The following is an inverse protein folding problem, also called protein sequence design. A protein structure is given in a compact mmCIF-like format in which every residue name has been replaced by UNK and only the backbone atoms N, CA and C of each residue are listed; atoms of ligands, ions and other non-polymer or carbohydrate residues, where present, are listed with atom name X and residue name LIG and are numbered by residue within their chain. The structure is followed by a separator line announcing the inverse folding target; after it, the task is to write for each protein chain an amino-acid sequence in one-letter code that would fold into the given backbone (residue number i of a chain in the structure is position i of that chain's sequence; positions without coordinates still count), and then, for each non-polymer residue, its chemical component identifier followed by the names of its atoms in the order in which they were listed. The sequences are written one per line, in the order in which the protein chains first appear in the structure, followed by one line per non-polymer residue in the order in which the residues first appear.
data_IF_944990904335
#
_entry.id   IF_944990904335
#
_cell.length_a   1.000
_cell.length_b   1.000
_cell.length_c   1.000
_cell.angle_alpha   90.00
_cell.angle_beta   90.00
_cell.angle_gamma   90.00
#
_symmetry.space_group_name_H-M   'P 1'
#
loop_
_entity.id
_entity.type
_entity.pdbx_description
1 polymer ?
#
# COMPACT_ATOMS: atom_id res chain seq x y z
N UNK A 1 -7.63 20.50 7.29
CA UNK A 1 -7.46 18.70 6.35
C UNK A 1 -6.91 19.21 5.07
N UNK A 2 -7.93 19.61 4.26
CA UNK A 2 -7.95 20.42 2.95
C UNK A 2 -6.52 21.14 2.49
N UNK A 3 -5.97 22.02 3.38
CA UNK A 3 -4.87 23.05 3.47
C UNK A 3 -3.52 21.96 3.61
N UNK A 4 -3.47 20.83 4.37
CA UNK A 4 -2.63 20.43 4.13
C UNK A 4 -2.50 19.34 3.75
N UNK A 5 -3.41 18.88 3.02
CA UNK A 5 -3.44 18.28 1.53
C UNK A 5 -3.03 19.48 0.29
N UNK A 6 -3.07 20.34 0.44
CA UNK A 6 -2.47 21.04 -0.98
C UNK A 6 -1.10 21.63 -0.50
N UNK A 7 -0.69 21.80 0.66
CA UNK A 7 0.49 22.17 0.94
C UNK A 7 1.64 20.81 0.71
N UNK A 8 0.75 19.64 0.89
CA UNK A 8 1.78 18.29 0.80
C UNK A 8 1.87 18.02 -0.91
N UNK A 9 0.73 18.71 -1.55
CA UNK A 9 0.98 18.33 -3.41
C UNK A 9 1.87 18.74 -3.59
N UNK A 10 1.85 20.61 -3.11
CA UNK A 10 2.68 21.53 -3.59
C UNK A 10 3.81 21.22 -3.18
N UNK A 11 4.65 20.28 -2.12
CA UNK A 11 5.91 20.12 -1.41
C UNK A 11 6.49 19.37 -2.62
N UNK A 12 5.66 18.16 -3.20
CA UNK A 12 6.14 16.96 -3.44
C UNK A 12 6.43 17.33 -4.84
N UNK A 13 5.77 17.80 -5.41
CA UNK A 13 5.36 18.49 -7.04
C UNK A 13 6.56 19.40 -7.09
N UNK A 14 6.88 20.27 -6.01
CA UNK A 14 8.23 21.01 -5.81
C UNK A 14 9.20 20.33 -5.87
N UNK A 15 9.43 19.14 -4.99
CA UNK A 15 10.83 18.48 -4.62
C UNK A 15 10.68 17.71 -5.96
N UNK A 16 9.93 16.95 -6.30
CA UNK A 16 9.91 16.44 -7.46
C UNK A 16 10.62 17.52 -8.53
N UNK A 17 10.17 18.61 -9.28
CA UNK A 17 10.92 19.60 -10.19
C UNK A 17 12.32 19.41 -9.67
N UNK A 18 12.25 19.39 -8.63
CA UNK A 18 13.58 20.43 -7.99
C UNK A 18 15.07 18.74 -8.22
N UNK A 19 14.52 18.30 -8.28
CA UNK A 19 15.25 16.43 -7.72
C UNK A 19 15.34 16.47 -9.99
N UNK A 20 14.57 16.37 -10.50
CA UNK A 20 14.37 15.88 -11.93
C UNK A 20 14.31 16.93 -12.76
N UNK A 21 14.17 18.55 -12.84
CA UNK A 21 13.69 18.76 -13.44
C UNK A 21 12.53 18.09 -14.47
N UNK A 22 11.54 17.60 -14.39
CA UNK A 22 11.03 16.84 -15.20
C UNK A 22 9.71 17.59 -16.33
N UNK A 23 9.76 18.35 -15.90
CA UNK A 23 9.37 19.54 -16.76
C UNK A 23 10.20 20.14 -17.90
N UNK A 24 11.38 20.02 -17.88
CA UNK A 24 12.93 20.71 -18.94
C UNK A 24 12.57 19.35 -20.13
N UNK A 25 12.29 18.03 -19.24
CA UNK A 25 12.46 16.98 -20.00
C UNK A 25 12.13 16.49 -21.24
N UNK A 26 12.70 16.50 -22.70
CA UNK A 26 12.01 15.87 -23.56
C UNK A 26 10.84 14.84 -23.48
N UNK A 27 10.19 14.18 -24.21
CA UNK A 27 9.09 13.21 -23.85
C UNK A 27 9.91 11.56 -23.68
N UNK A 28 11.02 11.34 -24.57
CA UNK A 28 12.21 10.48 -24.29
C UNK A 28 12.71 10.19 -22.95
N UNK A 29 13.47 11.16 -22.51
CA UNK A 29 14.17 11.36 -21.54
C UNK A 29 13.08 11.28 -20.06
N UNK A 30 12.06 11.85 -20.40
CA UNK A 30 11.23 11.51 -19.08
C UNK A 30 10.32 10.11 -18.90
N UNK A 31 10.28 9.38 -20.14
CA UNK A 31 9.94 7.83 -19.98
C UNK A 31 11.16 7.13 -19.72
N UNK A 32 12.52 7.26 -19.95
CA UNK A 32 13.60 7.11 -19.01
C UNK A 32 13.42 7.42 -18.28
N UNK A 33 13.06 8.24 -17.27
CA UNK A 33 13.58 9.04 -15.97
C UNK A 33 12.55 7.80 -15.14
N UNK A 34 11.60 6.94 -16.05
CA UNK A 34 10.68 5.74 -15.26
C UNK A 34 11.56 4.64 -15.31
N UNK A 35 13.08 4.30 -14.18
CA UNK A 35 13.44 3.38 -14.10
C UNK A 35 12.73 1.98 -13.41
N UNK A 36 13.36 0.71 -13.85
CA UNK A 36 12.73 -0.48 -13.39
C UNK A 36 11.54 -0.32 -13.03
N UNK A 37 10.76 -0.83 -12.03
CA UNK A 37 9.30 -0.74 -11.64
C UNK A 37 8.68 0.27 -12.41
N UNK A 38 9.06 1.24 -12.28
CA UNK A 38 8.16 2.79 -12.70
C UNK A 38 8.16 2.42 -14.19
N UNK A 39 9.01 2.36 -14.47
CA UNK A 39 8.85 2.22 -16.41
C UNK A 39 8.18 0.88 -16.95
N UNK A 40 8.40 -0.01 -16.14
CA UNK A 40 7.44 -1.75 -16.44
C UNK A 40 5.71 -0.75 -16.16
N UNK A 41 4.91 -0.66 -14.56
CA UNK A 41 3.87 0.30 -14.71
C UNK A 41 3.50 1.24 -15.65
N UNK A 42 4.43 2.17 -16.01
CA UNK A 42 4.28 3.13 -16.72
C UNK A 42 4.20 2.57 -18.45
N UNK A 43 4.47 2.04 -18.51
CA UNK A 43 4.61 1.12 -19.74
C UNK A 43 3.23 0.65 -19.97
N UNK A 44 2.54 -0.28 -19.23
CA UNK A 44 1.00 -0.81 -19.21
C UNK A 44 0.26 0.33 -18.97
N UNK A 45 0.63 1.61 -18.42
CA UNK A 45 -0.43 2.92 -18.48
C UNK A 45 -0.42 3.17 -20.01
N UNK A 46 0.69 3.70 -20.74
CA UNK A 46 0.95 4.00 -22.34
C UNK A 46 -0.07 2.72 -23.19
N UNK A 47 0.04 1.69 -23.39
CA UNK A 47 -0.50 0.34 -24.11
C UNK A 47 -1.99 0.85 -24.37
N UNK A 48 -2.75 1.38 -22.84
CA UNK A 48 -3.91 1.48 -22.87
C UNK A 48 -4.50 2.54 -23.51
N UNK A 49 -3.34 3.96 -23.28
CA UNK A 49 -3.87 5.19 -23.50
C UNK A 49 -3.45 5.05 -25.32
N UNK A 50 -2.68 4.53 -25.64
CA UNK A 50 -2.75 4.60 -27.09
C UNK A 50 -2.93 3.54 -27.86
N UNK A 51 -3.90 2.26 -27.66
CA UNK A 51 -4.73 1.08 -28.35
C UNK A 51 -5.94 2.30 -29.03
N UNK A 52 -6.22 1.65 -30.06
CA UNK A 52 -7.45 2.46 -30.59
C UNK A 52 -8.81 2.40 -29.55
N UNK A 53 -8.94 1.31 -28.65
CA UNK A 53 -10.18 1.89 -27.84
C UNK A 53 -9.71 1.24 -26.35
N UNK A 54 -10.01 1.67 -25.22
CA UNK A 54 -10.13 1.16 -23.80
C UNK A 54 -10.32 -0.14 -23.43
N UNK A 55 -11.07 -0.84 -24.01
CA UNK A 55 -11.15 -2.15 -24.42
C UNK A 55 -9.82 -2.86 -24.80
N UNK A 56 -9.82 -2.30 -26.19
CA UNK A 56 -8.41 -3.07 -26.65
C UNK A 56 -7.39 -3.15 -26.04
N UNK A 57 -7.12 -1.94 -25.35
CA UNK A 57 -5.79 -1.39 -24.51
C UNK A 57 -5.71 -2.58 -22.75
N UNK A 58 -7.17 -2.71 -22.56
CA UNK A 58 -7.31 -3.78 -21.29
C UNK A 58 -6.91 -4.72 -21.77
N UNK A 59 -7.46 -5.35 -22.83
CA UNK A 59 -7.21 -6.83 -23.92
C UNK A 59 -6.17 -7.32 -23.83
N UNK A 60 -5.30 -6.39 -24.35
CA UNK A 60 -3.85 -6.39 -24.81
C UNK A 60 -2.96 -6.51 -23.41
N UNK A 61 -3.35 -5.89 -22.36
CA UNK A 61 -3.00 -6.32 -20.79
C UNK A 61 -3.10 -7.18 -20.41
N UNK A 62 -4.08 -7.94 -20.24
CA UNK A 62 -4.68 -9.30 -19.81
C UNK A 62 -4.07 -10.13 -20.48
N UNK A 63 -3.96 -10.05 -21.53
CA UNK A 63 -3.13 -11.03 -23.01
C UNK A 63 -1.85 -10.86 -23.05
N UNK A 64 -1.05 -10.49 -21.98
CA UNK A 64 0.38 -10.02 -22.34
C UNK A 64 1.25 -11.09 -21.89
N UNK A 65 1.86 -11.12 -23.62
CA UNK A 65 3.01 -12.65 -24.22
C UNK A 65 4.51 -12.27 -24.08
N UNK A 66 4.55 -11.03 -23.95
CA UNK A 66 5.57 -10.25 -24.14
C UNK A 66 6.98 -10.18 -22.80
N UNK A 67 6.39 -9.85 -21.22
CA UNK A 67 6.75 -9.73 -20.39
C UNK A 67 7.36 -11.37 -19.79
N UNK A 68 6.60 -12.38 -19.62
CA UNK A 68 6.83 -13.42 -19.10
C UNK A 68 6.70 -14.83 -20.46
N UNK A 69 7.61 -14.15 -21.30
CA UNK A 69 7.17 -15.12 -22.60
C UNK A 69 7.85 -16.48 -22.04
N UNK A 70 7.56 -18.09 -22.62
CA UNK A 70 6.40 -18.10 -23.71
C UNK A 70 5.01 -18.24 -23.07
N UNK A 71 4.97 -17.51 -21.98
CA UNK A 71 3.78 -17.55 -21.07
C UNK A 71 2.38 -16.23 -21.60
N UNK A 72 1.67 -16.69 -21.38
CA UNK A 72 0.43 -15.13 -21.44
C UNK A 72 -0.02 -15.10 -20.43
N UNK A 73 0.25 -13.78 -19.62
CA UNK A 73 0.25 -13.40 -18.38
C UNK A 73 -1.46 -12.67 -18.44
N UNK A 74 -2.12 -12.71 -17.32
CA UNK A 74 -2.52 -11.57 -17.02
C UNK A 74 -2.23 -10.77 -15.74
N UNK A 75 -1.91 -9.30 -16.63
CA UNK A 75 -1.11 -8.62 -15.94
C UNK A 75 -1.60 -7.94 -14.48
N UNK A 76 -2.92 -7.87 -15.09
CA UNK A 76 -4.17 -6.91 -13.65
C UNK A 76 -3.37 -8.41 -12.25
N UNK A 77 -4.00 -9.60 -12.90
CA UNK A 77 -3.55 -10.92 -11.81
C UNK A 77 -2.13 -10.63 -11.35
N UNK A 78 -1.19 -10.59 -12.11
CA UNK A 78 0.12 -10.71 -11.78
C UNK A 78 0.99 -9.42 -11.06
N UNK A 79 0.35 -8.45 -11.24
CA UNK A 79 1.73 -7.68 -10.95
C UNK A 79 0.38 -6.17 -10.23
N UNK A 80 -1.52 -6.28 -10.14
CA UNK A 80 -2.10 -5.31 -9.43
C UNK A 80 -2.14 -3.87 -10.31
N UNK A 81 -2.21 -3.90 -11.76
CA UNK A 81 -2.43 -2.95 -13.10
C UNK A 81 -3.61 -1.90 -12.45
N UNK A 82 -4.72 -2.14 -11.64
CA UNK A 82 -6.07 -1.71 -11.28
C UNK A 82 -5.58 -0.09 -11.62
N UNK A 83 -4.73 0.68 -10.55
CA UNK A 83 -4.19 2.06 -10.51
C UNK A 83 -4.01 2.32 -12.32
N UNK A 84 -3.44 1.98 -13.29
CA UNK A 84 -2.84 1.89 -14.45
C UNK A 84 -4.18 1.81 -15.32
N UNK A 85 -5.25 0.90 -15.33
CA UNK A 85 -6.43 0.74 -15.84
C UNK A 85 -7.08 2.17 -15.67
N UNK A 86 -7.46 2.37 -14.40
CA UNK A 86 -8.16 3.33 -13.65
C UNK A 86 -7.63 4.84 -14.26
N UNK A 87 -6.45 4.86 -14.35
CA UNK A 87 -5.44 6.12 -14.81
C UNK A 87 -5.95 6.44 -16.66
N UNK A 88 -5.43 5.63 -16.93
CA UNK A 88 -5.33 5.18 -18.60
C UNK A 88 -7.25 5.44 -19.10
N UNK A 89 -8.02 5.24 -18.33
CA UNK A 89 -9.71 5.75 -18.33
C UNK A 89 -10.20 6.75 -18.15
N UNK A 90 -9.42 7.38 -17.19
CA UNK A 90 -9.70 9.15 -16.42
C UNK A 90 -8.56 10.17 -17.79
N UNK A 91 -7.96 9.37 -17.91
CA UNK A 91 -6.52 10.24 -19.42
C UNK A 91 -7.31 10.40 -19.98
N UNK A 92 -8.00 8.91 -20.92
CA UNK A 92 -8.88 8.88 -22.87
C UNK A 92 -10.05 9.80 -22.01
N UNK A 93 -10.90 9.94 -21.11
CA UNK A 93 -11.54 10.38 -20.84
C UNK A 93 -11.68 11.93 -20.44
N UNK A 94 -10.14 12.52 -19.98
CA UNK A 94 -9.55 13.83 -19.72
C UNK A 94 -9.57 14.43 -21.20
N UNK A 95 -8.47 13.78 -22.30
CA UNK A 95 -8.21 14.37 -23.36
C UNK A 95 -9.30 14.38 -24.51
N UNK A 96 -10.49 13.39 -24.24
CA UNK A 96 -11.65 14.08 -24.70
C UNK A 96 -12.73 14.55 -24.79
N UNK A 97 -12.93 15.07 -23.41
CA UNK A 97 -13.52 16.19 -22.96
C UNK A 97 -12.84 17.25 -23.60
N UNK A 98 -11.53 17.84 -23.01
CA UNK A 98 -10.76 19.12 -22.88
C UNK A 98 -10.73 19.09 -25.20
N UNK A 99 -10.42 18.18 -25.55
CA UNK A 99 -10.55 18.03 -26.88
C UNK A 99 -11.85 18.91 -27.40
N UNK A 100 -13.27 18.16 -27.29
CA UNK A 100 -14.49 18.24 -27.51
C UNK A 100 -14.41 20.02 -26.94
N UNK A 101 -14.22 20.80 -25.36
CA UNK A 101 -13.75 21.51 -25.48
C UNK A 101 -12.80 23.08 -26.11
N UNK A 102 -11.76 22.29 -26.85
CA UNK A 102 -11.40 23.41 -27.61
C UNK A 102 -10.18 23.71 -26.92
N UNK A 103 -9.87 23.00 -26.07
CA UNK A 103 -9.15 23.29 -25.04
C UNK A 103 -7.25 23.11 -24.50
N UNK A 104 -6.47 23.60 -24.99
CA UNK A 104 -4.99 23.02 -25.23
C UNK A 104 -4.64 22.37 -23.67
N UNK A 105 -4.50 21.50 -23.57
CA UNK A 105 -4.13 20.44 -22.39
C UNK A 105 -2.89 20.16 -22.55
N UNK A 106 -2.21 20.75 -23.30
CA UNK A 106 -0.22 20.70 -23.21
C UNK A 106 0.38 21.73 -24.00
N UNK A 107 1.27 22.59 -23.59
CA UNK A 107 2.55 23.59 -24.49
C UNK A 107 3.57 22.85 -24.61
N UNK A 108 4.00 22.92 -25.63
CA UNK A 108 4.98 22.28 -26.28
C UNK A 108 5.72 23.60 -26.45
N UNK A 109 7.43 23.08 -26.10
CA UNK A 109 8.53 23.81 -26.17
C UNK A 109 9.70 23.54 -27.00
N UNK A 110 10.13 24.07 -27.84
CA UNK A 110 11.34 23.32 -28.54
C UNK A 110 12.71 23.39 -27.90
N UNK A 111 13.49 22.54 -27.64
CA UNK A 111 14.45 22.67 -27.05
C UNK A 111 15.91 22.36 -26.78
N UNK A 112 16.76 23.46 -27.76
CA UNK A 112 18.11 23.30 -28.84
C UNK A 112 19.11 22.45 -27.77
N UNK A 113 19.35 21.50 -27.84
CA UNK A 113 20.39 20.70 -27.38
C UNK A 113 22.17 21.13 -27.57
N UNK A 114 22.52 22.30 -27.80
CA UNK A 114 23.27 22.90 -28.63
C UNK A 114 24.13 22.23 -29.70
N UNK A 115 25.12 22.56 -30.10
CA UNK A 115 25.79 22.25 -31.08
C UNK A 115 25.67 20.79 -32.33
N UNK A 116 24.89 21.08 -33.51
CA UNK A 116 25.49 19.51 -33.75
C UNK A 116 23.89 18.38 -33.14
N UNK A 117 23.15 18.62 -32.36
CA UNK A 117 22.09 17.89 -31.97
C UNK A 117 21.07 18.43 -32.30
N UNK A 118 19.81 17.30 -32.90
CA UNK A 118 18.35 17.97 -33.35
C UNK A 118 17.99 18.11 -32.45
N UNK A 119 16.85 19.47 -32.66
CA UNK A 119 15.81 19.98 -31.40
C UNK A 119 15.12 18.78 -31.13
N UNK A 120 14.49 18.56 -29.67
CA UNK A 120 13.66 18.19 -29.38
C UNK A 120 12.85 18.47 -28.79
N UNK A 121 11.33 18.39 -28.70
CA UNK A 121 10.33 18.67 -28.30
C UNK A 121 10.01 18.14 -26.83
N UNK A 122 9.55 19.22 -26.13
CA UNK A 122 9.31 19.15 -24.52
C UNK A 122 7.66 19.76 -24.64
N UNK A 123 6.65 18.98 -23.70
CA UNK A 123 5.37 19.60 -24.10
C UNK A 123 5.37 19.03 -22.56
N UNK A 124 4.67 20.31 -22.14
CA UNK A 124 4.17 20.08 -20.42
C UNK A 124 2.86 20.20 -20.35
N UNK A 125 2.11 19.52 -19.22
CA UNK A 125 0.96 19.94 -18.52
C UNK A 125 -0.28 18.80 -18.93
N UNK A 126 -1.15 18.51 -18.36
CA UNK A 126 -2.09 17.12 -17.78
C UNK A 126 -2.48 16.41 -19.62
N UNK A 127 -2.08 17.10 -20.53
CA UNK A 127 -2.18 16.61 -21.81
C UNK A 127 -0.80 15.67 -22.28
N UNK A 128 -0.23 15.83 -21.26
CA UNK A 128 1.27 14.90 -21.38
C UNK A 128 0.76 13.46 -20.70
N UNK A 129 1.35 12.60 -21.25
CA UNK A 129 0.76 11.11 -20.14
C UNK A 129 1.93 11.10 -19.34
N UNK A 130 2.79 11.59 -19.10
CA UNK A 130 3.56 11.09 -18.15
C UNK A 130 4.07 12.00 -17.04
N UNK A 131 3.01 13.29 -17.21
CA UNK A 131 3.12 14.50 -16.33
C UNK A 131 1.31 13.69 -15.63
N UNK A 132 0.64 13.42 -16.56
CA UNK A 132 -0.72 13.42 -15.82
C UNK A 132 -0.91 11.96 -15.09
N UNK A 133 0.40 11.43 -15.25
CA UNK A 133 -0.20 10.44 -14.27
C UNK A 133 0.76 10.09 -13.15
N UNK A 134 2.03 11.15 -13.12
CA UNK A 134 2.51 11.81 -11.99
C UNK A 134 1.70 12.76 -11.35
N UNK A 135 1.25 13.82 -11.64
CA UNK A 135 0.52 14.66 -11.34
C UNK A 135 -0.94 13.97 -10.01
N UNK A 136 -1.49 13.02 -11.11
CA UNK A 136 -2.70 12.17 -10.16
C UNK A 136 -2.44 11.36 -8.89
N UNK A 137 -0.73 10.86 -8.79
CA UNK A 137 -0.15 10.37 -7.87
C UNK A 137 -0.04 11.17 -6.62
N UNK A 138 0.90 12.01 -7.16
CA UNK A 138 0.81 13.36 -5.85
C UNK A 138 -0.38 14.10 -5.49
N UNK A 139 -1.47 14.02 -6.28
CA UNK A 139 -3.10 14.37 -5.70
C UNK A 139 -3.54 13.74 -4.99
N UNK A 140 -3.48 12.60 -5.18
CA UNK A 140 -3.61 11.25 -4.31
C UNK A 140 -2.59 10.81 -2.95
N UNK A 141 -1.23 11.54 -2.87
CA UNK A 141 -0.62 11.74 -1.95
C UNK A 141 -1.31 13.35 -0.97
N UNK A 142 -1.10 13.98 -1.66
CA UNK A 142 -2.25 15.14 -0.90
C UNK A 142 -3.62 14.95 -0.36
N UNK A 143 -4.38 13.73 -0.81
CA UNK A 143 -5.16 13.33 0.23
C UNK A 143 -4.32 12.47 1.08
N UNK A 144 -3.86 11.71 1.36
CA UNK A 144 -3.19 11.24 2.35
C UNK A 144 -3.02 11.94 3.58
N UNK A 145 -2.34 12.87 3.27
CA UNK A 145 -1.99 13.84 4.21
C UNK A 145 -3.23 14.67 4.51
N UNK A 146 -3.75 15.05 4.26
CA UNK A 146 -5.90 15.74 4.67
C UNK A 146 -6.24 14.69 5.34
N UNK A 147 -6.06 13.33 5.05
CA UNK A 147 -6.32 12.08 6.27
C UNK A 147 -5.63 12.20 7.15
N UNK A 148 -4.18 12.20 7.42
CA UNK A 148 -3.26 12.65 8.63
C UNK A 148 -3.41 13.69 9.66
N UNK A 149 -4.17 14.54 8.98
CA UNK A 149 -4.79 15.72 9.87
C UNK A 149 -6.37 15.36 10.39
N UNK A 150 -6.75 14.63 9.42
CA UNK A 150 -8.40 14.31 10.65
C UNK A 150 -7.62 13.37 11.03
N UNK A 151 -7.29 12.08 11.21
CA UNK A 151 -6.68 11.04 12.03
C UNK A 151 -5.92 11.82 13.10
N UNK A 152 -5.03 12.12 13.06
CA UNK A 152 -4.43 12.92 14.47
C UNK A 152 -5.30 13.50 15.11
N UNK A 153 -5.97 14.50 14.21
CA UNK A 153 -7.72 15.46 14.79
C UNK A 153 -8.11 14.18 15.74
N UNK A 154 -8.98 13.35 15.14
CA UNK A 154 -9.85 12.50 15.71
C UNK A 154 -9.30 11.52 16.69
N UNK A 155 -7.81 11.25 16.44
CA UNK A 155 -7.25 10.36 17.66
C UNK A 155 -6.96 11.43 19.14
N UNK A 156 -6.77 12.33 18.82
CA UNK A 156 -6.27 13.56 20.54
C UNK A 156 -7.45 14.18 20.69
N UNK A 157 -8.57 14.64 19.67
CA UNK A 157 -10.11 15.51 20.03
C UNK A 157 -9.42 16.48 20.28
N UNK A 158 -8.53 16.80 19.56
CA UNK A 158 -7.64 18.59 19.39
C UNK A 158 -7.26 18.81 17.84
N UNK A 159 -7.91 19.52 17.34
CA UNK A 159 -7.31 20.57 16.00
C UNK A 159 -5.58 20.40 15.84
N UNK A 160 -4.95 20.92 17.44
CA UNK A 160 -3.46 20.65 17.78
C UNK A 160 -3.24 19.66 17.65
N UNK A 161 -3.65 18.15 17.67
CA UNK A 161 -3.24 17.05 17.65
C UNK A 161 -2.61 16.58 16.49
N UNK A 162 -3.75 16.92 15.36
CA UNK A 162 -3.97 16.83 14.03
C UNK A 162 -2.76 17.83 13.33
N UNK A 163 -2.29 19.22 13.73
CA UNK A 163 -1.26 19.98 13.22
C UNK A 163 -0.17 19.27 13.59
N UNK A 164 0.21 18.76 14.98
CA UNK A 164 1.44 18.21 15.44
C UNK A 164 1.72 16.85 13.94
N UNK A 165 0.89 15.67 13.99
CA UNK A 165 0.80 14.70 12.90
C UNK A 165 0.87 15.22 12.17
N UNK A 166 0.76 16.21 11.37
CA UNK A 166 1.28 16.91 9.56
C UNK A 166 2.82 17.45 10.03
N UNK A 167 3.25 18.10 10.99
CA UNK A 167 4.36 18.70 10.92
C UNK A 167 5.23 17.48 11.56
N UNK A 168 5.15 16.29 12.40
CA UNK A 168 5.78 15.11 12.56
C UNK A 168 6.06 14.79 10.85
N UNK A 169 5.32 14.68 10.24
CA UNK A 169 5.43 14.07 8.54
C UNK A 169 5.96 14.84 8.27
N UNK A 170 6.24 16.09 7.85
CA UNK A 170 6.86 17.29 7.13
C UNK A 170 8.47 16.98 7.40
N UNK A 171 8.48 16.67 9.33
CA UNK A 171 10.05 16.63 9.48
C UNK A 171 10.32 15.85 9.13
N UNK A 172 9.72 14.51 9.29
CA UNK A 172 10.55 13.40 8.66
C UNK A 172 10.06 12.46 7.19
N UNK A 173 9.70 13.60 6.16
CA UNK A 173 9.36 13.55 4.86
C UNK A 173 9.99 12.11 4.41
N UNK A 174 11.50 12.17 3.82
CA UNK A 174 11.93 11.21 3.23
C UNK A 174 12.15 9.89 3.77
N UNK A 175 11.70 9.65 5.44
CA UNK A 175 11.77 8.32 6.28
C UNK A 175 10.43 7.62 6.30
N UNK A 176 9.35 8.67 5.87
CA UNK A 176 7.94 8.35 6.15
C UNK A 176 7.53 7.67 4.61
N UNK A 177 7.74 8.53 2.88
CA UNK A 177 7.77 8.12 1.84
C UNK A 177 8.80 8.40 0.66
N UNK A 178 8.68 7.71 -0.23
CA UNK A 178 10.08 8.23 -1.29
C UNK A 178 8.70 7.92 -2.57
N UNK A 179 7.54 8.74 -2.40
CA UNK A 179 6.94 9.27 -3.24
C UNK A 179 7.60 10.62 -4.31
N UNK A 180 8.04 11.47 -3.94
CA UNK A 180 8.90 12.24 -4.75
C UNK A 180 10.27 11.91 -5.56
N UNK A 181 10.54 10.63 -5.12
CA UNK A 181 11.76 9.98 -5.57
C UNK A 181 11.03 9.09 -7.15
N UNK A 182 10.08 8.01 -6.50
CA UNK A 182 9.71 7.16 -7.03
C UNK A 182 8.02 7.18 -6.96
N UNK A 183 7.02 8.01 -7.73
CA UNK A 183 6.05 8.33 -7.90
C UNK A 183 5.25 6.78 -7.71
N UNK A 184 5.33 6.19 -9.30
CA UNK A 184 4.34 5.15 -9.51
C UNK A 184 5.10 4.26 -9.32
N UNK A 185 5.32 4.08 -7.56
CA UNK A 185 5.13 2.56 -6.68
C UNK A 185 3.88 2.17 -6.46
N UNK A 186 3.75 0.94 -6.36
CA UNK A 186 2.28 0.46 -5.27
C UNK A 186 1.46 0.61 -4.66
N UNK A 187 2.95 1.01 -3.80
CA UNK A 187 2.06 1.66 -2.45
C UNK A 187 2.09 3.16 -2.44
N UNK A 188 2.25 4.28 -3.29
CA UNK A 188 2.14 5.36 -3.05
C UNK A 188 0.92 5.60 -3.96
N UNK A 189 0.07 4.34 -4.17
CA UNK A 189 -1.47 4.02 -4.61
C UNK A 189 -2.01 4.17 -3.36
N UNK A 190 -1.48 2.88 -2.56
CA UNK A 190 -2.46 2.62 -1.60
C UNK A 190 -2.30 3.15 -0.32
N UNK A 191 -1.51 4.04 -0.11
CA UNK A 191 -1.05 4.80 1.19
C UNK A 191 -2.37 5.64 1.90
N UNK A 192 -2.98 6.31 1.13
CA UNK A 192 -4.14 7.20 2.00
C UNK A 192 -4.91 6.21 2.32
N UNK A 193 -5.50 5.07 1.41
CA UNK A 193 -6.34 4.52 2.29
C UNK A 193 -6.16 3.17 3.09
N UNK A 194 -4.62 3.17 3.46
CA UNK A 194 -4.05 2.84 4.21
C UNK A 194 -4.62 3.80 5.62
N UNK A 195 -4.06 4.93 5.57
CA UNK A 195 -4.82 6.02 6.48
C UNK A 195 -6.27 6.01 6.24
N UNK A 196 -6.87 6.05 5.67
CA UNK A 196 -8.01 5.81 5.59
C UNK A 196 -8.48 4.69 6.76
N UNK A 197 -8.17 3.65 6.13
CA UNK A 197 -8.49 2.35 6.70
C UNK A 197 -8.35 2.57 8.65
N UNK A 198 -7.24 2.73 8.82
CA UNK A 198 -6.83 3.15 9.83
C UNK A 198 -7.96 3.99 11.20
N UNK A 199 -7.91 5.17 9.86
CA UNK A 199 -8.74 6.03 10.89
C UNK A 199 -10.52 5.30 11.13
N UNK A 200 -10.82 4.78 10.07
CA UNK A 200 -11.87 4.21 10.14
C UNK A 200 -11.82 2.41 11.32
N UNK A 201 -11.01 1.96 11.19
CA UNK A 201 -10.70 1.13 12.67
C UNK A 201 -10.91 1.91 13.89
N UNK A 202 -9.63 2.82 13.81
CA UNK A 202 -9.89 3.84 15.11
C UNK A 202 -11.48 3.80 15.89
N UNK A 203 -12.18 4.46 14.60
CA UNK A 203 -13.43 4.91 14.94
C UNK A 203 -14.44 3.96 15.34
N UNK A 204 -14.35 2.78 14.64
CA UNK A 204 -15.16 1.40 15.04
C UNK A 204 -14.80 0.76 16.78
N UNK A 205 -13.67 1.37 17.07
CA UNK A 205 -12.98 0.30 17.96
C UNK A 205 -13.06 1.63 19.08
N UNK A 206 -13.92 3.09 19.39
CA UNK A 206 -14.15 3.53 20.32
C UNK A 206 -15.38 3.53 20.30
N UNK A 207 -16.55 2.93 19.14
CA UNK A 207 -18.15 3.34 19.68
C UNK A 207 -18.48 1.96 19.98
N UNK A 208 -19.52 2.02 20.89
CA UNK A 208 -20.18 0.91 21.62
C UNK A 208 -20.74 -0.25 21.07
N UNK A 209 -21.37 0.58 19.75
CA UNK A 209 -22.65 -0.32 18.61
C UNK A 209 -21.77 0.17 17.42
N UNK A 210 -21.51 -0.78 16.94
CA UNK A 210 -20.93 -0.95 14.95
C UNK A 210 -22.24 -0.94 14.49
N UNK A 211 -21.58 0.07 13.47
CA UNK A 211 -23.08 0.48 12.34
C UNK A 211 -22.32 0.07 11.20
N UNK A 212 -23.68 -0.93 10.63
CA UNK A 212 -23.25 -1.89 9.18
C UNK A 212 -22.51 -0.38 8.55
N UNK A 213 -22.79 0.74 8.09
CA UNK A 213 -21.88 1.54 7.41
C UNK A 213 -20.60 1.70 7.31
N UNK A 214 -19.90 1.55 8.59
CA UNK A 214 -18.93 1.60 9.42
C UNK A 214 -18.04 0.43 8.57
N UNK A 215 -18.86 -0.76 8.97
CA UNK A 215 -18.33 -2.07 8.30
C UNK A 215 -17.98 -1.76 7.03
N UNK A 216 -18.97 -1.42 6.21
CA UNK A 216 -19.03 -1.09 4.80
C UNK A 216 -18.10 -0.65 4.58
N UNK A 217 -17.68 0.91 4.90
CA UNK A 217 -16.57 2.10 4.67
C UNK A 217 -15.28 1.01 4.87
N UNK A 218 -15.20 -0.04 5.90
CA UNK A 218 -13.65 -0.36 6.41
C UNK A 218 -13.69 -1.93 5.09
N UNK A 219 -14.66 -2.47 4.39
CA UNK A 219 -14.50 -3.30 3.62
C UNK A 219 -14.02 -2.75 2.34
N UNK A 220 -14.54 -1.43 1.61
CA UNK A 220 -14.32 -0.77 1.34
C UNK A 220 -12.74 -0.21 0.73
N UNK A 221 -12.58 0.21 1.82
CA UNK A 221 -11.21 1.03 2.04
C UNK A 221 -10.25 -0.37 2.04
N UNK A 222 -10.27 -1.21 2.79
CA UNK A 222 -9.30 -2.58 2.15
C UNK A 222 -9.70 -3.05 1.12
N UNK A 223 -10.36 -3.04 0.39
CA UNK A 223 -10.16 -3.40 -1.42
C UNK A 223 -9.25 -2.39 -1.74
N UNK A 224 -9.53 -0.91 -2.30
CA UNK A 224 -9.00 -0.09 -2.18
C UNK A 224 -7.35 -0.02 -1.75
N UNK A 225 -6.76 -0.38 -0.99
CA UNK A 225 -5.75 -0.65 -0.14
C UNK A 225 -5.24 -1.88 -0.73
N UNK A 226 -5.66 -2.86 -0.89
CA UNK A 226 -4.81 -4.47 -1.48
C UNK A 226 -5.14 -4.88 -2.85
N UNK A 227 -6.15 -3.88 -3.54
CA UNK A 227 -6.29 -3.60 -5.45
C UNK A 227 -4.44 -3.28 -5.71
N UNK A 228 -4.12 -2.47 -5.35
CA UNK A 228 -3.14 -1.66 -6.13
C UNK A 228 -1.48 -2.44 -5.49
N UNK A 229 -1.68 -2.59 -4.06
CA UNK A 229 -0.29 -3.19 -3.63
C UNK A 229 -0.20 -4.82 -3.02
N UNK A 230 0.55 -5.62 -3.92
CA UNK A 230 0.69 -7.16 -3.77
C UNK A 230 0.92 -7.17 -1.90
N UNK A 231 1.58 -6.31 -1.49
CA UNK A 231 2.26 -6.08 0.37
C UNK A 231 1.53 -6.18 0.93
N UNK A 232 0.10 -5.35 0.82
CA UNK A 232 -0.81 -4.65 1.52
C UNK A 232 -1.40 -5.84 2.64
N UNK A 233 -1.49 -7.47 2.22
CA UNK A 233 -1.78 -8.18 3.17
C UNK A 233 -0.53 -8.73 4.58
N UNK A 234 0.61 -8.23 4.59
CA UNK A 234 1.51 -8.10 5.42
C UNK A 234 1.43 -7.28 6.37
N UNK A 235 0.86 -5.81 6.16
CA UNK A 235 0.43 -4.49 6.77
C UNK A 235 -0.91 -4.99 7.38
N UNK A 236 -2.11 -5.80 6.79
CA UNK A 236 -3.10 -6.04 7.27
C UNK A 236 -2.89 -7.57 8.20
N UNK A 237 -2.00 -8.21 8.00
CA UNK A 237 -0.98 -9.23 9.04
C UNK A 237 -1.38 -8.36 10.45
N UNK A 238 0.01 -7.50 10.31
CA UNK A 238 0.26 -6.86 11.55
C UNK A 238 -0.84 -6.13 12.06
N UNK A 239 -1.83 -5.57 11.82
CA UNK A 239 -2.69 -5.27 11.84
C UNK A 239 -3.71 -6.05 12.83
N UNK A 240 -4.36 -7.07 12.47
CA UNK A 240 -5.14 -8.34 12.69
C UNK A 240 -4.14 -8.83 14.05
N UNK A 241 -3.11 -9.11 13.76
CA UNK A 241 -2.14 -9.18 15.00
C UNK A 241 -2.36 -8.74 16.05
N UNK A 242 -2.38 -7.32 16.35
CA UNK A 242 -2.15 -5.99 17.15
C UNK A 242 -3.44 -6.90 17.69
N UNK A 243 -4.66 -5.73 16.81
CA UNK A 243 -6.14 -6.23 17.18
C UNK A 243 -6.37 -8.04 18.15
N UNK A 244 -6.04 -8.76 17.92
CA UNK A 244 -5.68 -10.11 18.08
C UNK A 244 -5.04 -10.05 19.59
N UNK A 245 -4.28 -9.25 19.65
CA UNK A 245 -3.30 -9.09 21.28
C UNK A 245 -4.19 -8.32 22.23
N UNK A 246 -4.42 -7.78 21.96
CA UNK A 246 -5.24 -7.07 22.46
C UNK A 246 -6.92 -7.42 22.69
N UNK A 247 -7.24 -8.13 22.07
CA UNK A 247 -8.62 -8.86 22.58
C UNK A 247 -8.08 -10.33 23.31
N UNK A 248 -7.30 -10.64 23.15
CA UNK A 248 -7.11 -11.45 24.39
C UNK A 248 -6.58 -10.61 25.74
N UNK A 249 -6.11 -9.83 25.34
CA UNK A 249 -5.60 -9.14 27.32
C UNK A 249 -7.02 -8.23 27.48
N UNK A 250 -7.83 -8.64 26.75
CA UNK A 250 -9.68 -8.24 27.35
C UNK A 250 -9.40 -7.00 26.90
N UNK A 251 -9.07 -5.78 26.17
CA UNK A 251 -9.52 -4.52 25.86
C UNK A 251 -10.30 -4.52 25.25
N UNK A 252 -10.64 -5.54 24.03
CA UNK A 252 -11.67 -5.54 23.13
C UNK A 252 -12.41 -6.32 23.77
N UNK A 253 -14.09 -6.21 23.07
CA UNK A 253 -15.06 -7.37 22.77
C UNK A 253 -14.69 -8.27 21.56
N UNK A 254 -14.82 -9.94 22.10
CA UNK A 254 -14.52 -10.61 21.10
C UNK A 254 -15.53 -10.72 19.98
N UNK A 255 -16.46 -10.05 20.16
CA UNK A 255 -17.64 -10.17 19.01
C UNK A 255 -17.53 -8.83 18.58
N UNK A 256 -17.33 -7.36 18.47
CA UNK A 256 -16.47 -6.76 17.99
C UNK A 256 -15.31 -6.70 17.66
N UNK A 257 -14.62 -7.58 17.59
CA UNK A 257 -12.95 -8.16 16.38
C UNK A 257 -13.76 -9.01 15.78
N UNK A 258 -14.68 -9.91 16.26
CA UNK A 258 -15.17 -11.27 14.80
C UNK A 258 -15.94 -10.49 14.11
N UNK A 259 -16.69 -9.27 13.97
CA UNK A 259 -17.58 -8.41 13.10
C UNK A 259 -16.09 -7.34 12.16
N UNK A 260 -15.14 -7.29 12.69
CA UNK A 260 -14.36 -6.40 12.18
C UNK A 260 -13.26 -7.50 11.15
N UNK A 261 -13.12 -8.63 11.43
CA UNK A 261 -12.57 -10.14 10.97
C UNK A 261 -13.17 -10.58 9.80
N UNK A 262 -14.95 -10.66 9.86
CA UNK A 262 -15.61 -10.60 8.83
C UNK A 262 -15.28 -9.25 7.85
N UNK A 263 -15.43 -8.08 7.94
CA UNK A 263 -15.40 -7.36 7.17
C UNK A 263 -13.87 -7.45 6.12
N UNK A 264 -12.99 -7.79 6.95
CA UNK A 264 -11.47 -8.49 6.26
C UNK A 264 -11.42 -9.39 5.53
N UNK A 265 -12.40 -10.55 6.23
CA UNK A 265 -12.64 -11.70 4.98
C UNK A 265 -13.68 -11.40 4.01
N UNK A 266 -14.91 -10.61 4.22
CA UNK A 266 -15.46 -10.31 2.94
C UNK A 266 -14.40 -9.22 1.78
N UNK A 267 -13.83 -8.19 2.39
CA UNK A 267 -12.73 -7.72 1.57
C UNK A 267 -11.63 -8.14 0.70
N UNK A 268 -11.55 -9.44 1.36
CA UNK A 268 -10.46 -10.69 0.51
C UNK A 268 -10.78 -11.23 0.46
N UNK A 269 -11.99 -11.75 0.11
CA UNK A 269 -13.11 -12.60 -0.72
C UNK A 269 -13.27 -11.47 -2.38
N UNK A 270 -13.81 -10.42 -2.04
CA UNK A 270 -13.94 -9.52 -3.37
C UNK A 270 -12.61 -9.04 -3.82
N UNK A 271 -11.43 -8.81 -3.18
CA UNK A 271 -10.07 -8.83 -4.26
C UNK A 271 -9.79 -9.97 -4.47
N UNK A 272 -10.13 -11.12 -4.06
CA UNK A 272 -9.99 -12.58 -4.88
C UNK A 272 -10.33 -12.53 -6.68
N UNK A 273 -11.70 -12.72 -6.05
CA UNK A 273 -12.85 -12.05 -7.17
C UNK A 273 -12.09 -11.40 -8.34
N UNK A 274 -11.69 -10.01 -7.69
CA UNK A 274 -11.68 -8.93 -8.91
C UNK A 274 -10.39 -9.04 -9.66
N UNK A 275 -9.48 -10.02 -8.95
CA UNK A 275 -8.15 -10.45 -9.54
C UNK A 275 -8.00 -12.00 -9.70
N UNK A 276 -9.29 -11.58 -10.53
CA UNK A 276 -9.35 -13.09 -11.43
C UNK A 276 -8.35 -14.40 -10.50
N UNK A 277 -9.19 -14.74 -9.01
CA UNK A 277 -8.24 -15.65 -8.73
C UNK A 277 -6.99 -15.71 -8.71
N UNK A 278 -6.65 -14.52 -8.02
CA UNK A 278 -5.23 -14.82 -7.70
C UNK A 278 -4.68 -15.57 -6.25
N UNK A 279 -4.71 -16.51 -6.59
CA UNK A 279 -4.19 -17.93 -5.77
C UNK A 279 -3.10 -17.20 -4.66
N UNK A 280 -2.21 -16.81 -4.81
CA UNK A 280 -1.48 -15.86 -3.80
C UNK A 280 -1.97 -15.40 -2.99
N UNK A 281 -3.12 -14.78 -2.91
CA UNK A 281 -4.27 -13.81 -2.32
C UNK A 281 -4.62 -14.49 -1.03
N UNK A 282 -5.38 -15.90 -1.37
CA UNK A 282 -6.02 -16.81 -0.36
C UNK A 282 -4.66 -18.10 0.23
N UNK A 283 -3.29 -17.74 -0.32
CA UNK A 283 -2.36 -18.95 0.79
C UNK A 283 -1.67 -17.57 1.49
N UNK A 284 -2.02 -16.53 1.39
CA UNK A 284 -1.28 -15.41 2.58
C UNK A 284 -1.38 -15.98 3.87
N UNK A 285 -0.36 -15.69 4.58
CA UNK A 285 -0.78 -15.43 5.98
C UNK A 285 -1.42 -15.05 6.19
N UNK A 286 -2.12 -13.58 5.78
CA UNK A 286 -2.95 -12.85 6.20
C UNK A 286 -4.47 -13.95 6.05
N UNK A 287 -4.66 -14.39 5.12
CA UNK A 287 -5.81 -15.41 4.77
C UNK A 287 -6.19 -16.14 5.80
N UNK A 288 -4.92 -16.92 6.01
CA UNK A 288 -4.96 -17.88 6.76
C UNK A 288 -5.16 -17.78 8.53
N UNK A 289 -4.39 -16.78 8.71
CA UNK A 289 -4.62 -15.27 10.18
C UNK A 289 -5.88 -15.50 10.57
N UNK A 290 -6.59 -14.82 9.77
CA UNK A 290 -7.87 -14.69 9.49
C UNK A 290 -8.91 -15.59 10.19
N UNK A 291 -8.71 -16.33 9.05
CA UNK A 291 -9.52 -17.60 9.82
C UNK A 291 -8.90 -18.58 11.42
N UNK A 292 -8.04 -18.04 11.53
CA UNK A 292 -7.63 -19.34 13.04
C UNK A 292 -7.75 -18.07 13.76
N UNK A 293 -7.60 -16.85 13.83
CA UNK A 293 -8.23 -15.86 14.74
C UNK A 293 -9.87 -16.20 14.96
N UNK A 294 -10.44 -16.92 13.86
CA UNK A 294 -11.94 -16.66 13.52
C UNK A 294 -12.78 -18.25 14.45
N UNK A 295 -11.67 -19.00 14.10
CA UNK A 295 -11.62 -19.73 15.11
C UNK A 295 -11.31 -20.30 16.40
N UNK A 296 -10.88 -19.63 16.87
CA UNK A 296 -10.51 -19.20 18.52
C UNK A 296 -11.31 -18.49 18.95
N UNK A 297 -11.74 -17.65 18.11
CA UNK A 297 -12.96 -16.31 19.49
C UNK A 297 -13.67 -17.10 19.04
N UNK A 298 -14.63 -18.34 17.92
CA UNK A 298 -15.69 -18.76 18.51
C UNK A 298 -15.51 -20.23 19.54
N UNK A 299 -14.20 -20.86 19.85
CA UNK A 299 -14.11 -21.89 20.18
C UNK A 299 -13.52 -21.58 21.62
N UNK A 300 -13.14 -20.03 22.20
CA UNK A 300 -12.98 -20.09 23.33
C UNK A 300 -13.60 -19.98 24.73
N UNK A 301 -14.94 -19.30 23.90
CA UNK A 301 -15.75 -18.85 25.09
C UNK A 301 -16.40 -20.34 25.30
N UNK A 302 -16.20 -21.06 24.37
CA UNK A 302 -16.84 -23.08 24.97
C UNK A 302 -15.86 -23.58 26.02
N UNK A 303 -14.41 -23.60 24.96
CA UNK A 303 -13.55 -24.15 25.79
C UNK A 303 -12.84 -23.05 27.28
N UNK A 304 -13.04 -22.53 27.50
CA UNK A 304 -12.12 -21.76 28.69
C UNK A 304 -13.72 -20.82 29.49
N UNK A 305 -14.89 -21.59 29.72
CA UNK A 305 -16.20 -21.05 30.26
C UNK A 305 -15.38 -21.01 32.15
N UNK A 306 -14.12 -21.06 32.67
CA UNK A 306 -13.59 -20.77 34.05
C UNK A 306 -12.58 -19.98 34.16
N UNK A 307 -12.14 -18.75 34.97
CA UNK A 307 -11.42 -18.20 35.47
C UNK A 307 -10.62 -17.17 35.13
N UNK A 308 -10.54 -15.97 35.66
CA UNK A 308 -9.63 -14.99 35.53
C UNK A 308 -8.58 -15.53 34.19
N UNK A 309 -8.83 -14.50 32.89
CA UNK A 309 -7.91 -14.48 32.16
C UNK A 309 -6.56 -14.28 33.10
N UNK A 310 -5.52 -15.51 33.05
CA UNK A 310 -4.13 -15.27 33.46
C UNK A 310 -3.27 -15.11 32.08
N UNK A 311 -1.92 -14.62 32.53
CA UNK A 311 -1.50 -14.01 30.95
C UNK A 311 -0.82 -16.03 30.64
N UNK A 312 -1.10 -16.93 31.25
CA UNK A 312 -0.73 -18.18 30.64
C UNK A 312 -2.07 -18.52 29.10
N UNK A 313 -2.95 -17.73 29.63
CA UNK A 313 -4.12 -18.63 28.71
C UNK A 313 -3.68 -17.52 27.66
N UNK A 314 -3.18 -16.18 27.75
CA UNK A 314 -2.73 -15.04 26.95
C UNK A 314 -1.48 -15.72 25.67
N UNK A 315 -0.55 -16.32 26.75
CA UNK A 315 0.47 -17.43 26.01
C UNK A 315 -0.22 -18.62 24.86
N UNK A 316 -0.86 -19.18 25.17
CA UNK A 316 -1.56 -20.48 24.32
C UNK A 316 -2.45 -19.72 23.70
N UNK A 317 -3.08 -18.82 23.76
CA UNK A 317 -4.24 -18.69 22.56
C UNK A 317 -3.04 -17.78 21.49
N UNK A 318 -2.01 -16.94 21.79
CA UNK A 318 -1.20 -16.58 20.83
C UNK A 318 -0.32 -17.50 20.00
N UNK A 319 -0.19 -18.56 20.91
CA UNK A 319 0.54 -19.63 20.14
C UNK A 319 0.20 -20.75 19.19
N UNK A 320 -1.32 -21.01 19.55
CA UNK A 320 -2.14 -21.39 18.83
C UNK A 320 -1.93 -20.48 17.64
N UNK A 321 -2.63 -18.98 17.66
CA UNK A 321 -2.87 -18.68 16.58
C UNK A 321 -1.69 -18.57 15.44
N UNK A 322 -0.23 -18.64 16.08
CA UNK A 322 0.95 -18.41 15.20
C UNK A 322 1.12 -19.69 14.53
N UNK A 323 0.99 -21.07 15.49
CA UNK A 323 1.05 -22.53 14.63
C UNK A 323 0.20 -22.73 13.81
N UNK A 324 -0.93 -22.58 14.75
CA UNK A 324 -2.16 -22.70 13.32
C UNK A 324 -2.28 -21.69 12.27
N UNK A 325 -1.97 -20.68 11.98
CA UNK A 325 -1.62 -20.14 10.90
C UNK A 325 -0.30 -19.96 9.57
N UNK A 326 0.54 -20.77 10.55
CA UNK A 326 1.81 -21.47 10.04
C UNK A 326 1.25 -22.73 9.02
N UNK A 327 0.79 -23.59 9.93
CA UNK A 327 -0.19 -24.70 9.43
C UNK A 327 -1.13 -24.87 8.45
N UNK A 328 -2.31 -24.09 8.65
CA UNK A 328 -3.28 -23.64 7.70
C UNK A 328 -2.51 -23.16 6.71
N UNK A 329 -1.86 -22.18 6.47
CA UNK A 329 -1.04 -21.78 5.10
C UNK A 329 -0.31 -22.60 4.65
N UNK A 330 0.27 -23.77 4.83
CA UNK A 330 1.02 -25.03 4.37
C UNK A 330 0.03 -25.73 3.82
N UNK A 331 -1.22 -26.12 4.27
CA UNK A 331 -1.83 -27.19 4.02
C UNK A 331 -2.61 -26.26 2.85
N UNK A 332 -3.19 -25.03 2.89
CA UNK A 332 -3.69 -24.01 1.72
C UNK A 332 -3.36 -24.19 0.41
N UNK A 333 -1.68 -23.97 0.93
CA UNK A 333 -0.72 -23.56 -0.58
C UNK A 333 -0.32 -25.67 -0.92
N UNK A 334 -0.39 -26.47 0.18
CA UNK A 334 -0.18 -27.82 -0.19
C UNK A 334 -1.47 -28.54 -0.94
N UNK A 335 -2.92 -27.93 -0.83
CA UNK A 335 -4.13 -28.39 -1.59
C UNK A 335 -4.26 -27.63 -2.73
N UNK A 336 -3.68 -26.33 -3.22
CA UNK A 336 -3.90 -25.51 -4.12
C UNK A 336 -2.39 -25.85 -5.31
N UNK A 337 -1.47 -26.60 -4.97
CA UNK A 337 -0.41 -26.90 -5.46
C UNK A 337 0.15 -25.62 -6.42
N UNK A 338 0.24 -24.60 -5.03
CA UNK A 338 1.01 -23.13 -5.76
C UNK A 338 2.64 -23.86 -4.48
N UNK A 339 3.88 -23.10 -5.62
CA UNK A 339 5.17 -23.22 -5.02
C UNK A 339 5.61 -21.89 -5.21
N UNK A 340 4.99 -20.70 -5.78
CA UNK A 340 5.74 -19.43 -6.09
C UNK A 340 5.54 -18.18 -4.54
N UNK A 341 5.21 -18.57 -3.34
CA UNK A 341 5.38 -18.12 -2.47
C UNK A 341 6.74 -18.52 -1.31
N UNK A 342 7.42 -20.12 -1.94
CA UNK A 342 8.86 -20.52 -1.38
C UNK A 342 10.01 -19.10 -1.20
N UNK A 343 9.96 -18.30 -2.35
CA UNK A 343 10.83 -16.99 -2.14
C UNK A 343 10.97 -16.39 -0.72
N UNK A 344 10.19 -16.36 -0.65
CA UNK A 344 9.88 -15.31 1.24
C UNK A 344 10.42 -16.08 2.22
N UNK A 345 9.78 -17.58 2.09
CA UNK A 345 10.40 -18.43 3.16
C UNK A 345 12.02 -18.64 2.99
N UNK A 346 12.21 -19.03 1.85
CA UNK A 346 13.65 -18.93 1.88
C UNK A 346 14.63 -17.71 1.62
N UNK A 347 13.89 -17.08 1.67
CA UNK A 347 14.95 -15.55 1.92
C UNK A 347 15.11 -15.79 3.93
N UNK A 348 14.04 -15.84 4.39
CA UNK A 348 13.92 -16.16 6.15
C UNK A 348 14.65 -17.12 6.48
N UNK A 349 14.47 -18.33 5.53
CA UNK A 349 15.49 -19.32 5.94
C UNK A 349 16.97 -18.68 5.43
N UNK A 350 17.41 -17.63 4.40
CA UNK A 350 18.32 -17.44 4.37
C UNK A 350 19.30 -17.09 5.51
N UNK A 351 18.31 -15.85 6.09
CA UNK A 351 18.79 -14.99 6.99
C UNK A 351 19.18 -15.86 7.99
N UNK A 352 17.97 -16.30 8.62
CA UNK A 352 18.01 -16.82 10.05
C UNK A 352 19.40 -18.41 10.41
N UNK A 353 18.79 -19.15 9.36
CA UNK A 353 19.48 -20.65 9.09
C UNK A 353 20.61 -21.06 7.80
N UNK A 354 20.68 -19.70 7.02
CA UNK A 354 22.06 -19.34 5.96
C UNK A 354 21.68 -20.43 5.12
N UNK A 355 20.71 -20.73 4.60
CA UNK A 355 20.01 -21.44 3.16
C UNK A 355 20.46 -20.63 2.06
N UNK A 356 20.42 -21.31 1.34
CA UNK A 356 21.57 -20.07 -0.45
C UNK A 356 21.07 -20.84 -1.29
N UNK A 357 20.14 -20.31 -1.98
CA UNK A 357 19.95 -20.42 -3.61
C UNK A 357 20.25 -19.40 -4.40
N UNK A 358 19.85 -19.66 -5.75
CA UNK A 358 19.83 -17.99 -6.48
C UNK A 358 19.26 -16.96 -5.97
N UNK A 359 18.06 -17.12 -5.56
CA UNK A 359 17.14 -15.77 -5.75
C UNK A 359 17.42 -15.32 -4.19
N UNK A 360 18.00 -15.69 -3.19
CA UNK A 360 18.55 -15.90 -2.29
C UNK A 360 19.45 -14.80 -2.19
N UNK A 361 20.52 -15.35 -2.68
CA UNK A 361 21.58 -14.77 -3.33
C UNK A 361 21.60 -13.54 -3.77
N UNK A 362 20.71 -13.44 -4.79
CA UNK A 362 20.32 -12.33 -5.40
C UNK A 362 19.19 -11.15 -4.83
N UNK A 363 18.70 -11.94 -4.09
CA UNK A 363 18.00 -10.89 -2.92
C UNK A 363 18.86 -10.11 -1.99
N UNK A 364 19.59 -11.24 -1.42
CA UNK A 364 20.31 -10.57 -0.07
C UNK A 364 21.25 -9.55 -0.57
N UNK A 365 21.24 -9.34 -2.18
CA UNK A 365 22.59 -8.39 -2.68
C UNK A 365 21.94 -7.03 -2.82
N UNK A 366 20.77 -7.04 -2.52
CA UNK A 366 19.90 -5.86 -2.50
C UNK A 366 19.44 -4.91 -1.22
N UNK A 367 20.07 -3.76 -1.01
CA UNK A 367 20.07 -3.47 0.52
C UNK A 367 18.49 -3.22 0.95
N UNK A 368 17.33 -3.36 0.40
CA UNK A 368 15.74 -3.72 0.78
C UNK A 368 15.36 -4.38 1.55
N UNK A 369 16.58 -5.96 1.22
CA UNK A 369 16.37 -7.12 1.59
C UNK A 369 17.36 -7.30 2.47
N UNK A 370 17.54 -6.49 3.51
CA UNK A 370 18.63 -6.80 4.34
C UNK A 370 18.27 -6.28 5.84
N UNK A 371 19.07 -6.34 6.90
CA UNK A 371 18.80 -5.92 7.73
C UNK A 371 18.61 -4.78 7.98
N UNK A 372 17.76 -3.73 8.76
CA UNK A 372 17.77 -2.20 9.05
C UNK A 372 18.85 -1.81 9.27
N UNK A 373 19.42 -0.63 8.89
CA UNK A 373 20.86 -0.29 8.76
C UNK A 373 20.71 0.41 10.14
N UNK A 374 21.99 0.91 10.47
CA UNK A 374 22.75 0.97 11.78
C UNK A 374 22.20 2.19 11.64
N UNK A 375 22.64 3.11 10.21
CA UNK A 375 22.00 4.23 10.59
C UNK A 375 20.61 4.85 10.65
N UNK A 376 19.70 4.21 10.48
CA UNK A 376 18.48 4.44 10.15
C UNK A 376 17.78 4.63 11.99
N UNK A 377 18.01 4.30 12.85
CA UNK A 377 17.47 4.58 14.08
C UNK A 377 18.44 5.96 14.94
N UNK A 378 19.81 6.03 14.18
CA UNK A 378 20.60 7.61 14.47
C UNK A 378 19.32 8.35 13.73
N UNK A 379 19.24 8.10 12.79
CA UNK A 379 18.36 9.13 12.11
C UNK A 379 17.06 9.29 13.07
N UNK A 380 16.73 8.11 13.18
CA UNK A 380 15.26 8.66 14.19
C UNK A 380 15.84 9.48 15.73
N UNK A 381 16.55 9.37 16.71
CA UNK A 381 17.00 9.81 17.31
C UNK A 381 17.80 11.30 17.11
N UNK A 382 18.03 11.62 15.88
CA UNK A 382 18.31 13.02 15.39
C UNK A 382 17.43 13.88 15.09
N UNK A 383 16.10 13.39 14.52
CA UNK A 383 14.74 13.50 14.46
C UNK A 383 13.66 14.08 15.46
N UNK A 384 14.26 13.39 16.72
CA UNK A 384 14.08 13.37 18.02
C UNK A 384 12.54 12.88 18.17
N UNK A 385 12.25 11.84 16.81
CA UNK A 385 10.99 11.22 16.66
C UNK A 385 11.25 9.50 17.67
N UNK A 386 11.88 9.24 17.94
CA UNK A 386 12.54 7.77 18.63
C UNK A 386 12.14 8.20 19.95
N UNK A 387 13.09 9.60 20.72
CA UNK A 387 12.94 9.30 22.17
C UNK A 387 11.43 10.04 22.37
N UNK A 388 10.95 10.53 21.77
CA UNK A 388 9.49 11.34 21.84
C UNK A 388 8.48 9.98 22.06
N UNK A 389 8.94 9.13 21.14
CA UNK A 389 7.60 7.82 21.22
C UNK A 389 7.96 7.16 22.15
N UNK A 390 9.51 7.00 22.91
CA UNK A 390 9.77 6.61 23.67
C UNK A 390 9.34 7.26 25.16
N UNK A 391 9.46 8.09 25.10
CA UNK A 391 8.67 9.10 26.18
C UNK A 391 7.09 9.11 26.40
N UNK A 392 6.60 8.65 25.54
CA UNK A 392 4.76 8.99 25.08
C UNK A 392 4.39 7.31 25.60
N UNK A 393 5.73 6.64 25.18
CA UNK A 393 4.99 5.11 25.25
C UNK A 393 5.06 4.82 26.78
N UNK A 394 6.36 5.32 27.44
CA UNK A 394 6.25 5.42 28.84
C UNK A 394 5.09 5.77 29.92
N UNK A 395 4.91 7.10 29.39
CA UNK A 395 3.48 7.60 29.80
C UNK A 395 2.45 6.88 29.81
N UNK A 396 2.39 6.17 28.61
CA UNK A 396 1.21 5.36 28.54
C UNK A 396 1.27 4.43 29.40
N UNK A 397 1.95 3.65 29.90
CA UNK A 397 2.36 2.41 30.73
C UNK A 397 2.22 2.91 31.70
N UNK A 398 2.14 4.11 32.10
CA UNK A 398 2.09 5.02 33.61
C UNK A 398 0.93 4.80 33.76
N UNK A 399 0.15 5.25 32.91
CA UNK A 399 -1.58 5.44 32.91
C UNK A 399 -2.49 4.43 33.01
N UNK A 400 -1.78 3.14 32.70
CA UNK A 400 -2.71 1.47 32.45
C UNK A 400 -2.15 1.16 33.70
#
# INVERSE_FOLDING_TARGET
AAFAGVLHWCHITTLFENDRHFSHLSTLEREMAFRTEMGLYYSYFKIIIEAPSFWNGVYAVMNDRLTEYPLVINTLKRFNLYPEVVLASWYRIYTAFMEFLGVSTKTCWTVNRGKGLSPVESCEGLGDPASFYVAVIFLLNGLMMSLFFIYGTYLSGSRLGGLVTVMCFFFNHGECTRVMWTPPLRESFSYPFLVLQMLLLTYILRIPNINAGSLIALCVSNIFFMLPWQFAQFVLLTQIASLFAVCIMGYIDSCKLQKILTAHMVSLLVCFILMFGNSMLLTSYYAASLVVIWGILELSPKILTSSRREVYVWVIEGCAWLFGTVTLKYLTSLALGIADDAHIGNILKSKFIGYKDFDTLMYTCAAEFDFMEKETPVRYTKTMLLPVVLVVFGVIIKRV
#
